data_IF_608425526673
#
_entry.id   IF_608425526673
#
_cell.length_a   1.000
_cell.length_b   1.000
_cell.length_c   1.000
_cell.angle_alpha   90.00
_cell.angle_beta   90.00
_cell.angle_gamma   90.00
#
_symmetry.space_group_name_H-M   'P 1'
#
loop_
_entity.id
_entity.type
_entity.pdbx_description
1 polymer ?
#
# COMPACT_ATOMS: atom_id res chain seq x y z
N UNK A 1 11.16 14.81 2.06
CA UNK A 1 9.91 13.86 2.06
C UNK A 1 9.51 13.14 1.50
N UNK A 2 8.60 12.29 1.73
CA UNK A 2 7.81 11.20 0.64
C UNK A 2 6.27 11.23 1.24
N UNK A 3 5.52 12.02 -0.25
CA UNK A 3 3.97 12.42 0.49
C UNK A 3 3.42 10.81 -0.57
N UNK A 4 2.32 10.29 0.46
CA UNK A 4 1.68 9.22 0.06
C UNK A 4 0.43 9.79 -0.33
N UNK A 5 -0.26 9.09 -1.41
CA UNK A 5 -1.58 9.07 -1.44
C UNK A 5 -2.36 7.72 -1.33
N UNK A 6 -3.30 7.77 -0.57
CA UNK A 6 -4.05 6.93 -0.11
C UNK A 6 -5.51 6.95 -0.42
N UNK A 7 -6.36 5.69 -0.76
CA UNK A 7 -7.45 5.79 -1.34
C UNK A 7 -8.26 6.33 0.35
N UNK A 8 -9.28 6.69 0.38
CA UNK A 8 -10.20 6.96 1.26
C UNK A 8 -10.19 5.97 2.56
N UNK A 9 -9.54 4.89 2.29
CA UNK A 9 -10.13 3.68 3.33
C UNK A 9 -8.84 3.17 4.27
N UNK A 10 -7.82 4.14 3.79
CA UNK A 10 -6.60 4.01 4.65
C UNK A 10 -6.89 3.98 6.34
N UNK A 11 -6.58 3.16 7.44
CA UNK A 11 -7.23 3.37 8.57
C UNK A 11 -5.39 2.90 9.48
N UNK A 12 -5.39 3.25 11.01
CA UNK A 12 -4.73 2.74 11.58
C UNK A 12 -4.69 1.52 11.50
N UNK A 13 -3.56 0.24 11.55
CA UNK A 13 -3.20 -0.81 11.17
C UNK A 13 -3.57 -1.65 9.82
N UNK A 14 -2.71 -0.45 8.89
CA UNK A 14 -2.69 -0.86 7.60
C UNK A 14 -1.42 -1.06 7.69
N UNK A 15 -0.65 -1.90 6.63
CA UNK A 15 0.53 -1.91 6.35
C UNK A 15 0.69 -2.05 4.96
N UNK A 16 2.07 -0.87 4.36
CA UNK A 16 2.69 -1.13 3.27
C UNK A 16 3.20 -2.57 2.32
N UNK A 17 2.64 -2.87 1.67
CA UNK A 17 3.79 -4.43 0.89
C UNK A 17 4.07 -3.88 -0.52
N UNK A 18 5.48 -3.96 -0.87
CA UNK A 18 6.28 -4.06 -2.06
C UNK A 18 6.22 -5.97 -2.76
N UNK A 19 5.37 -6.11 -3.65
CA UNK A 19 4.96 -7.28 -4.24
C UNK A 19 6.58 -7.62 -4.84
N UNK A 20 7.16 -8.64 -4.92
CA UNK A 20 8.19 -9.16 -5.87
C UNK A 20 7.47 -9.27 -7.51
N UNK A 21 8.05 -8.07 -8.38
CA UNK A 21 7.90 -7.19 -9.42
C UNK A 21 6.92 -6.65 -9.43
N UNK A 22 6.39 -6.58 -8.14
CA UNK A 22 5.43 -5.30 -8.36
C UNK A 22 5.77 -3.88 -8.92
N UNK A 23 5.45 -3.09 -9.24
CA UNK A 23 5.82 -1.41 -9.65
C UNK A 23 5.54 -0.17 -9.00
N UNK A 24 4.69 -1.02 -8.16
CA UNK A 24 3.81 0.05 -7.21
C UNK A 24 3.48 -0.72 -5.51
N UNK A 25 3.61 0.12 -4.76
CA UNK A 25 3.09 -0.45 -3.26
C UNK A 25 1.85 -0.46 -3.25
N UNK A 26 1.41 -1.49 -2.22
CA UNK A 26 0.19 -1.48 -2.09
C UNK A 26 -0.33 -1.79 -0.18
N UNK A 27 -1.68 -1.25 0.24
CA UNK A 27 -1.68 -1.19 1.32
C UNK A 27 -2.54 -2.55 1.65
N UNK A 28 -2.54 -3.41 2.64
CA UNK A 28 -2.87 -4.49 2.97
C UNK A 28 -3.24 -4.37 4.76
N UNK A 29 -4.34 -4.76 5.11
CA UNK A 29 -4.66 -5.12 6.26
C UNK A 29 -4.66 -6.16 6.71
N UNK A 30 -3.60 -6.95 7.72
CA UNK A 30 -4.22 -8.07 8.83
C UNK A 30 -5.70 -8.60 8.96
N UNK A 31 -5.81 -9.44 8.88
CA UNK A 31 -7.60 -10.02 8.85
C UNK A 31 -7.35 -10.95 10.52
N UNK A 32 -8.36 -11.74 10.99
CA UNK A 32 -8.18 -11.76 11.91
C UNK A 32 -7.08 -13.37 12.16
N UNK A 33 -7.16 -14.04 11.05
CA UNK A 33 -6.08 -15.13 11.01
C UNK A 33 -4.85 -14.63 10.27
N UNK A 34 -4.23 -15.41 10.57
CA UNK A 34 -2.55 -15.60 10.67
C UNK A 34 -2.52 -15.96 9.17
N UNK A 35 -1.38 -15.00 8.40
CA UNK A 35 -0.76 -14.53 7.27
C UNK A 35 -1.94 -14.69 6.10
N UNK A 36 -3.19 -14.13 6.73
CA UNK A 36 -4.20 -13.70 5.65
C UNK A 36 -3.98 -12.09 5.88
N UNK A 37 -4.57 -11.21 4.49
CA UNK A 37 -4.27 -10.21 4.51
C UNK A 37 -5.78 -9.46 3.75
N UNK A 38 -6.10 -8.72 3.67
CA UNK A 38 -6.99 -7.74 3.28
C UNK A 38 -6.59 -6.81 2.33
N UNK A 39 -6.62 -6.62 1.03
CA UNK A 39 -6.56 -5.78 -0.06
C UNK A 39 -7.47 -4.42 0.41
N UNK A 40 -6.44 -3.92 1.02
CA UNK A 40 -7.01 -1.99 0.97
C UNK A 40 -7.04 -1.16 -0.38
N UNK A 41 -6.43 -1.47 -1.01
CA UNK A 41 -5.93 -0.56 -2.23
C UNK A 41 -4.49 -0.41 -2.51
N UNK A 42 -4.30 0.97 -3.75
CA UNK A 42 -3.01 0.91 -3.71
C UNK A 42 -2.33 2.06 -3.37
N UNK A 43 -0.94 2.60 -3.06
CA UNK A 43 -0.48 3.57 -2.34
C UNK A 43 0.30 4.13 -3.49
N UNK A 44 0.00 5.37 -3.49
CA UNK A 44 0.97 5.97 -4.38
C UNK A 44 2.19 6.54 -3.80
N UNK A 45 3.44 6.56 -3.28
CA UNK A 45 4.69 7.05 -2.70
C UNK A 45 5.52 8.23 -3.92
N UNK A 46 5.27 9.67 -3.51
CA UNK A 46 5.83 10.41 -4.41
C UNK A 46 7.49 10.22 -4.02
N UNK A 47 8.40 9.97 -4.62
CA UNK A 47 9.69 9.64 -4.65
C UNK A 47 10.03 8.15 -4.28
N UNK A 48 9.51 7.31 -4.82
CA UNK A 48 9.54 5.78 -4.79
C UNK A 48 9.30 4.95 -5.59
N UNK A 49 7.86 6.04 -6.90
CA UNK A 49 7.73 5.77 -7.70
C UNK A 49 8.05 6.49 -8.76
N UNK A 50 9.02 6.42 -10.11
CA UNK A 50 9.03 7.47 -11.11
C UNK A 50 7.61 7.46 -11.74
N UNK A 51 6.87 8.53 -11.44
CA UNK A 51 5.80 8.50 -12.04
C UNK A 51 5.72 8.55 -13.50
N UNK A 52 5.24 7.92 -14.07
CA UNK A 52 4.66 8.37 -15.70
C UNK A 52 2.95 9.08 -15.12
N UNK A 53 3.13 10.08 -15.48
CA UNK A 53 2.04 11.44 -15.16
C UNK A 53 1.40 11.35 -16.67
#
# INVERSE_FOLDING_TARGET
GFFGFSPGKVATGDSVFVFLGGEVPHLLRRTHKENEYSFVGECYVHGLMEGEA
#
